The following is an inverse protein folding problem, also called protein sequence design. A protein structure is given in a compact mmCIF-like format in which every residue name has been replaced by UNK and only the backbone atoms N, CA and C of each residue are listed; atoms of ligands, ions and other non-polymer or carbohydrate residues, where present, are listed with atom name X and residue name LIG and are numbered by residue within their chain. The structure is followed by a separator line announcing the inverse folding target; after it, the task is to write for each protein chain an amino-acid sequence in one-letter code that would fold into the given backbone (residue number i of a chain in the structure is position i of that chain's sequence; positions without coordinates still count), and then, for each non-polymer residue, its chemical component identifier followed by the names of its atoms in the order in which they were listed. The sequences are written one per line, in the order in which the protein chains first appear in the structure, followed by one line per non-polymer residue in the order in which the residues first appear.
data_IF_562816041446
#
_entry.id   IF_562816041446
#
_cell.length_a   1.000
_cell.length_b   1.000
_cell.length_c   1.000
_cell.angle_alpha   90.00
_cell.angle_beta   90.00
_cell.angle_gamma   90.00
#
_symmetry.space_group_name_H-M   'P 1'
#
loop_
_entity.id
_entity.type
_entity.pdbx_description
1 polymer ?
#
# COMPACT_ATOMS: atom_id res chain seq x y z
N UNK A 1 22.88 0.03 14.92
CA UNK A 1 22.48 1.52 14.09
C UNK A 1 21.81 0.47 13.12
N UNK A 2 20.29 -0.01 13.45
CA UNK A 2 19.47 -0.48 12.23
C UNK A 2 19.46 0.51 11.16
N UNK A 3 19.80 0.08 10.12
CA UNK A 3 19.63 0.56 8.76
C UNK A 3 17.85 0.88 8.40
N UNK A 4 17.54 2.09 8.17
CA UNK A 4 16.33 2.41 8.05
C UNK A 4 16.15 1.86 6.59
N UNK A 5 15.84 1.25 6.24
CA UNK A 5 14.85 0.66 4.70
C UNK A 5 13.22 1.18 5.11
N UNK A 6 13.57 2.37 4.38
CA UNK A 6 12.41 3.49 3.96
C UNK A 6 11.11 2.48 3.74
N UNK A 7 11.56 1.83 2.60
CA UNK A 7 11.12 1.11 1.76
C UNK A 7 10.14 -0.11 2.36
N UNK A 8 8.81 -0.05 2.67
CA UNK A 8 7.90 -1.74 2.82
C UNK A 8 8.25 -2.25 2.03
N UNK A 9 8.34 -3.16 1.77
CA UNK A 9 8.50 -4.55 1.02
C UNK A 9 6.75 -4.91 0.84
N UNK A 10 6.59 -5.23 -0.68
CA UNK A 10 5.17 -5.42 -0.92
C UNK A 10 5.47 -6.66 -0.89
N UNK A 11 5.10 -7.44 0.48
CA UNK A 11 5.16 -8.61 0.28
C UNK A 11 4.09 -9.00 1.87
N UNK A 12 3.22 -10.13 1.42
CA UNK A 12 2.09 -10.76 2.53
C UNK A 12 1.94 -12.04 2.77
N UNK A 13 2.30 -12.69 4.07
CA UNK A 13 1.66 -13.67 4.54
C UNK A 13 0.39 -14.16 4.71
N UNK A 14 0.14 -15.45 4.11
CA UNK A 14 -1.07 -16.13 4.62
C UNK A 14 -1.35 -17.04 5.06
N UNK A 15 -2.33 -17.72 6.00
CA UNK A 15 -2.48 -18.87 6.23
C UNK A 15 -3.60 -19.60 5.44
N UNK A 16 -3.77 -21.08 5.34
CA UNK A 16 -4.14 -21.86 4.48
C UNK A 16 -5.79 -21.32 4.07
N UNK A 17 -6.46 -20.94 5.55
CA UNK A 17 -7.58 -20.12 5.64
C UNK A 17 -7.74 -18.40 4.79
N UNK A 18 -6.68 -18.11 4.27
CA UNK A 18 -6.42 -17.03 3.58
C UNK A 18 -6.36 -15.25 4.74
N UNK A 19 -6.11 -15.54 5.62
CA UNK A 19 -6.02 -14.50 6.34
C UNK A 19 -4.39 -14.05 6.77
N UNK A 20 -4.45 -12.64 6.67
CA UNK A 20 -3.26 -12.11 6.40
C UNK A 20 -2.69 -12.12 8.09
N UNK A 21 -1.10 -12.75 8.09
CA UNK A 21 -0.58 -12.89 9.25
C UNK A 21 0.73 -12.35 9.36
N UNK A 22 1.19 -11.48 8.71
CA UNK A 22 2.50 -10.79 8.21
C UNK A 22 2.83 -9.86 7.17
N UNK A 23 3.37 -9.06 7.32
CA UNK A 23 3.75 -8.27 6.24
C UNK A 23 4.76 -7.18 6.00
N UNK A 24 5.19 -7.00 4.70
CA UNK A 24 6.59 -5.79 4.29
C UNK A 24 7.60 -6.62 5.12
N UNK A 25 8.44 -5.84 5.86
CA UNK A 25 9.71 -6.29 6.31
C UNK A 25 9.87 -7.68 7.25
N UNK A 26 8.52 -7.46 8.28
CA UNK A 26 8.13 -8.69 9.32
C UNK A 26 7.61 -10.21 8.56
N UNK A 27 7.65 -9.82 7.25
CA UNK A 27 7.88 -11.55 6.68
C UNK A 27 9.15 -12.35 6.80
N UNK A 28 10.02 -11.28 6.81
CA UNK A 28 11.69 -12.15 6.52
C UNK A 28 12.03 -11.87 8.02
N UNK A 29 11.73 -11.77 9.07
CA UNK A 29 12.07 -12.41 10.24
C UNK A 29 12.39 -13.84 10.90
N UNK A 30 13.29 -14.50 11.03
CA UNK A 30 13.36 -15.70 11.52
C UNK A 30 12.85 -16.71 11.83
N UNK A 31 11.37 -15.55 12.88
CA UNK A 31 10.57 -16.09 13.94
C UNK A 31 9.53 -16.10 13.17
N UNK A 32 8.85 -15.26 12.00
CA UNK A 32 7.79 -15.48 11.31
C UNK A 32 8.43 -16.55 10.13
N UNK A 33 9.46 -16.65 9.65
CA UNK A 33 9.78 -17.30 8.33
C UNK A 33 9.48 -19.28 9.47
N UNK A 34 10.11 -19.22 10.68
CA UNK A 34 9.51 -20.48 11.10
C UNK A 34 8.44 -20.82 11.50
N UNK A 35 7.64 -19.99 11.70
CA UNK A 35 6.01 -20.05 11.76
C UNK A 35 5.76 -20.21 10.23
N UNK A 36 5.61 -19.59 9.26
CA UNK A 36 5.33 -19.71 8.08
C UNK A 36 5.76 -21.27 7.62
N UNK A 37 7.24 -21.70 7.78
CA UNK A 37 7.39 -23.33 7.44
C UNK A 37 6.27 -23.87 8.54
N UNK A 38 6.40 -24.15 9.64
CA UNK A 38 5.63 -25.37 10.51
C UNK A 38 4.32 -24.77 10.01
N UNK A 39 3.30 -24.16 9.78
CA UNK A 39 1.86 -23.84 9.82
C UNK A 39 1.28 -23.67 8.06
N UNK A 40 2.58 -23.76 7.32
CA UNK A 40 2.17 -23.91 5.42
C UNK A 40 1.83 -22.39 5.04
N UNK A 41 2.32 -21.51 5.73
CA UNK A 41 1.87 -20.29 5.14
C UNK A 41 2.21 -19.95 3.83
N UNK A 42 0.76 -19.30 3.37
CA UNK A 42 1.72 -18.64 1.94
C UNK A 42 2.21 -17.39 1.68
N UNK A 43 3.39 -17.16 1.07
CA UNK A 43 3.64 -15.94 0.78
C UNK A 43 3.32 -15.67 -0.75
N UNK A 44 2.37 -14.40 -0.27
CA UNK A 44 2.34 -13.64 -1.89
C UNK A 44 3.27 -12.04 -2.03
N UNK A 45 3.79 -12.66 -3.12
CA UNK A 45 5.20 -11.07 -3.66
C UNK A 45 4.42 -10.82 -4.89
N UNK A 46 5.08 -9.40 -5.13
CA UNK A 46 5.27 -9.03 -6.31
C UNK A 46 3.59 -8.71 -6.81
N UNK A 47 2.49 -8.66 -6.14
CA UNK A 47 0.92 -8.72 -6.39
C UNK A 47 0.50 -7.49 -7.38
N UNK A 48 1.60 -6.27 -7.37
CA UNK A 48 1.44 -4.76 -7.72
C UNK A 48 1.58 -5.32 -9.17
N UNK A 49 1.98 -6.74 -9.72
CA UNK A 49 2.58 -6.79 -11.17
C UNK A 49 1.20 -7.29 -11.57
N UNK A 50 0.32 -7.34 -11.05
CA UNK A 50 -1.38 -8.21 -11.16
C UNK A 50 -1.97 -7.04 -12.14
N UNK A 51 -1.61 -5.72 -11.22
CA UNK A 51 -2.33 -4.58 -11.95
C UNK A 51 -1.81 -4.10 -13.26
N UNK A 52 -0.99 -4.71 -13.97
CA UNK A 52 -0.19 -4.48 -15.50
C UNK A 52 -1.08 -4.58 -16.17
N UNK A 53 -1.97 -3.95 -17.34
CA UNK A 53 -2.33 -4.14 -18.31
C UNK A 53 -1.54 -5.94 -19.46
N UNK A 54 -2.06 -6.93 -19.57
CA UNK A 54 -1.74 -7.81 -20.11
C UNK A 54 -1.19 -7.77 -21.86
N UNK A 55 -1.43 -6.65 -22.03
CA UNK A 55 -0.25 -5.88 -23.36
C UNK A 55 1.34 -5.62 -22.86
N UNK A 56 1.06 -4.90 -21.87
CA UNK A 56 2.13 -4.28 -21.23
C UNK A 56 3.40 -5.35 -20.53
N UNK A 57 1.96 -6.67 -19.87
CA UNK A 57 2.83 -7.67 -19.49
C UNK A 57 3.64 -8.55 -20.54
N UNK A 58 3.14 -8.82 -21.35
CA UNK A 58 3.51 -9.52 -23.05
C UNK A 58 4.80 -8.65 -23.18
N UNK A 59 4.75 -7.26 -23.73
CA UNK A 59 5.71 -7.05 -23.84
C UNK A 59 6.96 -6.41 -23.37
N UNK A 60 6.68 -6.42 -21.90
CA UNK A 60 8.08 -6.71 -20.87
C UNK A 60 8.31 -8.06 -20.27
N UNK A 61 7.82 -9.07 -20.56
CA UNK A 61 7.95 -10.58 -20.02
C UNK A 61 7.71 -10.64 -18.36
N UNK A 62 6.75 -9.43 -17.82
CA UNK A 62 6.65 -9.03 -16.97
C UNK A 62 5.49 -10.95 -16.68
N UNK A 63 6.44 -11.91 -15.68
CA UNK A 63 5.61 -12.74 -15.11
C UNK A 63 5.17 -12.40 -13.73
N UNK A 64 3.73 -12.40 -13.05
CA UNK A 64 3.03 -11.87 -12.07
C UNK A 64 3.01 -13.71 -11.54
N UNK A 65 3.56 -14.01 -10.11
CA UNK A 65 3.44 -15.27 -9.54
C UNK A 65 1.48 -15.07 -9.51
N UNK A 66 1.23 -16.87 -9.97
CA UNK A 66 0.01 -16.86 -9.03
C UNK A 66 -0.63 -16.37 -7.62
N UNK A 67 -1.89 -15.96 -7.93
CA UNK A 67 -2.04 -15.92 -6.35
C UNK A 67 -2.83 -17.09 -5.74
N UNK A 68 -3.08 -17.12 -4.35
CA UNK A 68 -3.33 -18.32 -3.72
C UNK A 68 -5.18 -18.75 -4.07
N UNK A 69 -5.26 -19.75 -4.29
CA UNK A 69 -6.49 -20.36 -4.88
C UNK A 69 -7.63 -19.44 -3.65
N UNK A 70 -8.72 -18.91 -4.14
CA UNK A 70 -9.44 -18.13 -3.32
C UNK A 70 -9.37 -16.54 -2.57
N UNK A 71 -7.50 -16.41 -3.10
CA UNK A 71 -7.51 -14.98 -2.68
C UNK A 71 -7.75 -13.93 -3.29
N UNK A 72 -8.18 -13.71 -3.66
CA UNK A 72 -8.22 -12.13 -4.81
C UNK A 72 -7.41 -10.88 -4.79
N UNK A 73 -6.87 -10.36 -5.64
CA UNK A 73 -6.08 -9.22 -5.61
C UNK A 73 -7.06 -7.97 -4.94
N UNK A 74 -8.05 -7.67 -5.09
CA UNK A 74 -8.56 -6.88 -3.74
C UNK A 74 -8.34 -7.23 -2.62
N UNK A 75 -8.44 -8.48 -2.08
CA UNK A 75 -8.16 -8.34 -0.38
C UNK A 75 -6.73 -8.36 -0.45
N UNK A 76 -5.87 -8.87 -1.30
CA UNK A 76 -4.25 -8.40 -0.98
C UNK A 76 -3.84 -7.49 -1.08
N UNK A 77 -5.06 -6.21 -1.51
CA UNK A 77 -4.31 -4.90 -1.77
C UNK A 77 -5.39 -3.96 -0.23
N UNK A 78 -6.24 -4.90 0.03
CA UNK A 78 -7.19 -3.97 1.10
C UNK A 78 -6.58 -4.39 2.55
N UNK A 79 -5.84 -5.60 2.44
CA UNK A 79 -4.96 -5.86 3.51
C UNK A 79 -3.69 -5.61 3.98
N UNK A 80 -3.30 -5.38 2.56
CA UNK A 80 -1.47 -4.49 2.73
C UNK A 80 -2.08 -2.87 3.04
N UNK A 81 -3.44 -2.59 2.42
CA UNK A 81 -3.73 -0.98 3.00
C UNK A 81 -3.75 -0.89 4.03
N UNK A 82 -4.67 -1.61 4.68
CA UNK A 82 -5.09 -2.11 6.43
C UNK A 82 -3.87 -1.91 7.01
N UNK A 83 -2.81 -2.51 7.25
CA UNK A 83 -1.82 -2.76 7.49
C UNK A 83 -1.01 -1.14 7.25
N UNK A 84 -0.94 -0.50 6.21
CA UNK A 84 0.07 0.66 6.10
C UNK A 84 -0.93 1.49 7.26
N UNK A 85 -2.21 1.73 7.07
CA UNK A 85 -3.14 2.59 7.60
C UNK A 85 -2.99 2.43 9.26
N UNK A 86 -2.94 1.21 9.53
CA UNK A 86 -2.79 1.15 11.01
C UNK A 86 -1.47 1.08 11.77
N UNK A 87 -0.63 1.26 11.13
CA UNK A 87 1.09 1.49 11.31
C UNK A 87 1.11 2.87 11.31
N UNK A 88 0.51 3.45 10.13
CA UNK A 88 0.63 4.82 9.88
C UNK A 88 0.05 5.78 11.11
N UNK A 89 -0.96 5.52 11.81
CA UNK A 89 -2.03 5.99 12.30
C UNK A 89 -0.93 5.62 14.31
N UNK A 90 -0.46 4.51 14.33
CA UNK A 90 0.40 4.24 15.45
C UNK A 90 1.56 5.02 15.55
N UNK A 91 2.16 5.41 14.51
CA UNK A 91 3.38 5.95 14.70
C UNK A 91 2.73 7.63 14.57
N UNK A 92 2.08 7.91 14.09
CA UNK A 92 1.51 8.96 14.21
C UNK A 92 0.70 9.51 15.79
N UNK A 93 0.07 8.64 16.39
CA UNK A 93 -0.28 8.57 18.00
C UNK A 93 1.13 9.01 19.02
N UNK A 94 1.66 7.73 18.39
CA UNK A 94 2.87 7.66 19.45
C UNK A 94 4.39 9.01 19.22
N UNK A 95 3.88 9.55 17.85
CA UNK A 95 4.90 10.91 18.02
C UNK A 95 4.60 11.88 17.73
N UNK A 96 3.19 12.42 17.69
CA UNK A 96 3.09 13.60 17.32
C UNK A 96 2.56 13.96 19.11
N UNK A 97 2.72 14.99 19.73
CA UNK A 97 2.18 16.24 21.00
C UNK A 97 0.44 15.64 20.80
N UNK A 98 -0.43 14.88 21.58
CA UNK A 98 -1.92 15.09 21.56
C UNK A 98 -2.20 14.06 20.49
N UNK A 99 -1.58 13.06 19.86
CA UNK A 99 -1.63 12.68 18.57
C UNK A 99 -2.80 11.70 18.52
N UNK A 100 -2.92 11.38 19.72
CA UNK A 100 -4.47 9.73 19.90
C UNK A 100 -5.79 11.00 19.71
N UNK A 101 -5.76 12.39 20.08
CA UNK A 101 -6.95 13.54 20.28
C UNK A 101 -6.68 14.07 18.81
N UNK A 102 -5.51 14.33 18.33
CA UNK A 102 -5.61 14.69 16.54
C UNK A 102 -5.82 13.89 16.06
N UNK A 103 -5.91 12.70 16.08
CA UNK A 103 -6.03 11.34 14.75
C UNK A 103 -7.30 11.48 14.87
N UNK A 104 -7.80 11.31 16.28
CA UNK A 104 -9.70 10.95 16.06
C UNK A 104 -10.30 11.91 15.48
N UNK A 105 -9.83 13.57 16.03
CA UNK A 105 -10.43 14.46 15.18
C UNK A 105 -10.40 14.81 13.93
N UNK A 106 -9.36 14.55 13.59
CA UNK A 106 -9.15 14.56 12.07
C UNK A 106 -9.11 13.59 11.18
N UNK A 107 -9.30 12.24 11.42
CA UNK A 107 -9.20 11.08 10.80
C UNK A 107 -10.59 11.14 10.07
N UNK A 108 -11.66 11.63 9.90
CA UNK A 108 -12.85 11.76 9.11
C UNK A 108 -12.77 12.91 8.53
N UNK A 109 -11.59 13.78 8.07
CA UNK A 109 -11.26 14.77 7.13
C UNK A 109 -9.85 13.84 6.45
N UNK A 110 -9.47 13.22 6.52
CA UNK A 110 -8.11 12.76 5.90
C UNK A 110 -8.31 12.14 4.90
N UNK A 111 -7.37 13.04 3.52
CA UNK A 111 -7.25 12.70 2.33
C UNK A 111 -5.88 11.77 2.04
N UNK A 112 -6.37 10.89 1.06
CA UNK A 112 -5.07 9.74 0.91
C UNK A 112 -4.82 10.17 -0.87
N UNK A 113 -3.77 10.13 -0.98
CA UNK A 113 -3.09 10.13 -2.23
C UNK A 113 -2.59 8.73 -2.88
N UNK A 114 -2.74 8.22 -3.59
CA UNK A 114 -2.17 6.70 -4.26
C UNK A 114 -1.13 7.47 -5.12
N UNK A 115 -0.05 6.98 -5.36
CA UNK A 115 1.28 7.50 -6.32
C UNK A 115 0.89 6.15 -7.36
N UNK A 116 0.99 5.70 -8.16
CA UNK A 116 1.03 4.63 -9.37
C UNK A 116 1.50 4.95 -10.27
N UNK A 117 2.20 3.76 -10.93
CA UNK A 117 2.74 3.72 -12.53
C UNK A 117 1.95 4.24 -13.37
N UNK A 118 2.53 5.16 -14.15
CA UNK A 118 2.24 5.77 -15.52
C UNK A 118 1.03 5.14 -16.40
N UNK A 119 1.81 3.28 -16.51
CA UNK A 119 0.87 2.61 -17.40
C UNK A 119 -0.76 2.06 -16.74
N UNK A 120 -0.86 2.66 -15.38
CA UNK A 120 -2.14 1.84 -14.64
C UNK A 120 -3.28 3.14 -15.14
N UNK A 121 -4.32 2.60 -15.45
CA UNK A 121 -5.68 3.28 -16.34
C UNK A 121 -6.23 3.11 -15.03
N UNK A 122 -7.73 3.02 -15.57
CA UNK A 122 -9.27 3.71 -14.41
C UNK A 122 -9.64 2.20 -14.42
N UNK A 123 -9.16 1.03 -14.36
CA UNK A 123 -9.72 -0.32 -13.86
C UNK A 123 -8.46 -0.19 -12.76
N UNK A 124 -7.62 0.04 -12.73
CA UNK A 124 -6.77 -0.46 -11.86
C UNK A 124 -6.43 0.54 -10.47
N UNK A 125 -7.47 1.79 -11.04
CA UNK A 125 -7.64 2.66 -10.02
C UNK A 125 -8.76 2.63 -9.07
N UNK A 126 -9.37 2.32 -10.01
CA UNK A 126 -10.89 1.50 -9.45
C UNK A 126 -10.41 0.36 -8.42
N UNK A 127 -9.74 -0.33 -8.70
CA UNK A 127 -9.65 -1.23 -7.96
C UNK A 127 -8.74 -0.91 -6.56
N UNK A 128 -8.00 0.03 -6.52
CA UNK A 128 -7.40 0.19 -5.44
C UNK A 128 -7.95 1.28 -5.03
N UNK A 129 -9.18 1.82 -5.00
CA UNK A 129 -10.25 2.90 -4.86
C UNK A 129 -10.72 2.06 -3.41
N UNK A 130 -11.35 0.45 -4.09
CA UNK A 130 -12.16 0.03 -3.46
C UNK A 130 -11.27 -0.49 -2.26
N UNK A 131 -10.07 -1.08 -2.51
CA UNK A 131 -9.30 -1.62 -1.62
C UNK A 131 -8.95 -0.80 -0.56
N UNK A 132 -9.12 0.94 -0.36
CA UNK A 132 -8.45 1.58 0.35
C UNK A 132 -9.91 2.01 0.94
N UNK A 133 -11.00 1.89 0.50
CA UNK A 133 -12.50 2.05 1.16
C UNK A 133 -12.38 0.65 2.22
N UNK A 134 -12.27 -0.05 1.85
CA UNK A 134 -12.10 -1.60 2.31
C UNK A 134 -10.99 -1.77 3.66
N UNK A 135 -9.85 -1.01 3.34
CA UNK A 135 -9.30 -1.17 4.82
C UNK A 135 -9.56 0.26 5.69
N UNK A 136 -10.78 0.74 5.18
CA UNK A 136 -10.87 1.96 6.27
C UNK A 136 -10.26 3.31 5.73
N UNK A 137 -9.70 3.74 4.60
CA UNK A 137 -9.45 5.08 4.65
C UNK A 137 -10.30 5.81 4.83
N UNK A 138 -11.23 5.80 4.58
CA UNK A 138 -12.43 6.26 4.38
C UNK A 138 -13.87 5.78 3.83
N UNK A 139 -15.35 5.95 4.01
CA UNK A 139 -16.35 5.49 3.75
C UNK A 139 -16.51 5.63 1.97
N UNK A 140 -17.36 4.32 1.26
CA UNK A 140 -17.51 4.80 -0.30
C UNK A 140 -18.10 5.47 -0.79
N UNK A 141 -19.12 5.98 -0.15
CA UNK A 141 -19.72 7.53 -0.36
C UNK A 141 -19.01 8.98 -0.22
N UNK A 142 -17.66 9.08 0.01
CA UNK A 142 -16.68 10.11 0.37
C UNK A 142 -15.27 9.41 -0.56
N UNK A 143 -15.66 7.93 -0.68
CA UNK A 143 -13.89 8.33 -1.56
C UNK A 143 -13.77 8.90 -2.86
N UNK A 144 -14.96 9.30 -3.66
CA UNK A 144 -14.19 10.22 -4.84
C UNK A 144 -13.78 11.71 -4.85
N UNK A 145 -13.68 11.71 -3.22
CA UNK A 145 -13.42 13.05 -2.74
C UNK A 145 -12.47 12.86 -1.95
N UNK A 146 -11.81 11.71 -1.45
CA UNK A 146 -10.76 11.60 -0.26
C UNK A 146 -10.01 10.78 -0.92
N UNK A 147 -10.05 9.94 -2.15
CA UNK A 147 -8.88 9.34 -2.66
C UNK A 147 -8.67 9.54 -3.88
N UNK A 148 -7.37 10.39 -4.02
CA UNK A 148 -6.86 10.87 -4.82
C UNK A 148 -5.48 9.78 -5.58
N UNK A 149 -5.61 9.95 -6.97
CA UNK A 149 -4.35 9.51 -7.96
C UNK A 149 -3.32 10.62 -8.16
N UNK A 150 -2.07 9.74 -8.42
CA UNK A 150 -1.11 11.01 -8.78
C UNK A 150 -0.09 9.61 -9.75
N UNK A 151 0.29 10.47 -10.29
CA UNK A 151 1.69 9.29 -11.47
C UNK A 151 3.04 9.36 -9.97
N UNK A 152 3.40 7.99 -9.96
CA UNK A 152 4.64 8.37 -9.59
C UNK A 152 5.81 9.39 -10.35
N UNK A 153 6.07 8.86 -11.46
CA UNK A 153 6.51 10.64 -11.82
C UNK A 153 6.57 12.10 -11.28
N UNK A 154 5.15 12.28 -11.21
CA UNK A 154 4.98 13.46 -10.82
C UNK A 154 4.98 13.49 -8.95
N UNK A 155 4.43 12.67 -8.19
CA UNK A 155 4.87 12.41 -7.18
C UNK A 155 6.68 12.74 -6.57
N UNK A 156 7.63 12.23 -7.53
CA UNK A 156 8.70 12.67 -7.22
C UNK A 156 8.82 14.14 -7.81
N UNK A 157 8.49 14.11 -8.76
CA UNK A 157 8.52 15.50 -9.07
C UNK A 157 8.09 16.69 -8.03
N UNK A 158 6.90 16.89 -7.39
CA UNK A 158 6.44 17.29 -6.29
C UNK A 158 7.32 17.49 -5.34
N UNK A 159 7.89 16.02 -4.69
CA UNK A 159 8.91 16.32 -3.90
C UNK A 159 10.29 16.81 -3.70
N UNK A 160 10.77 16.38 -5.15
CA UNK A 160 12.31 17.52 -5.46
C UNK A 160 11.98 18.78 -5.72
N UNK A 161 10.79 19.44 -5.83
CA UNK A 161 10.25 20.88 -5.99
C UNK A 161 10.37 21.04 -4.58
N UNK A 162 9.67 20.68 -3.69
CA UNK A 162 9.44 21.02 -1.93
C UNK A 162 10.55 20.80 -1.51
N UNK A 163 11.54 19.56 -1.28
CA UNK A 163 12.57 19.49 -0.78
C UNK A 163 13.56 20.71 -1.31
N UNK A 164 13.73 21.23 -2.45
CA UNK A 164 14.83 21.91 -2.85
C UNK A 164 14.48 23.34 -2.90
N UNK A 165 13.33 23.93 -2.27
CA UNK A 165 12.29 25.17 -2.42
C UNK A 165 12.74 26.08 -3.26
N UNK A 166 12.55 24.52 -4.73
CA UNK A 166 12.27 25.53 -5.91
C UNK A 166 10.95 25.81 -6.36
N UNK A 167 9.73 25.97 -5.57
CA UNK A 167 8.95 26.56 -6.32
C UNK A 167 8.77 28.34 -6.20
N UNK A 168 9.93 28.60 -5.64
CA UNK A 168 10.26 30.51 -5.68
C UNK A 168 10.63 31.04 -7.16
N UNK A 169 11.15 29.96 -7.61
CA UNK A 169 11.89 29.74 -9.17
C UNK A 169 10.73 29.91 -10.60
N UNK A 170 9.60 29.48 -9.93
CA UNK A 170 8.73 28.97 -11.47
C UNK A 170 7.83 30.10 -11.13
N UNK A 171 7.87 31.04 -10.30
CA UNK A 171 6.44 32.27 -10.14
C UNK A 171 7.47 33.37 -10.88
#
# INVERSE_FOLDING_TARGET
AQNAQSGLPTLVLYTASQKAVSFGAETLSPEVQGQAEENDWLLVKHFRLHLYPDEVKAERNINSDPLPAGLSLLQVYSDFFGYILKHTKKFFEDRVINGSNLWKRYCHSMETLIAHPNEWSGSEKALLRTAAVAAGFTKEEAAPSKIHFVTEPDALVYFFMRSHNLWSAIQ
#
